data_IF_942807416736
#
_entry.id   IF_942807416736
#
_cell.length_a   1.000
_cell.length_b   1.000
_cell.length_c   1.000
_cell.angle_alpha   90.00
_cell.angle_beta   90.00
_cell.angle_gamma   90.00
#
_symmetry.space_group_name_H-M   'P 1'
#
loop_
_entity.id
_entity.type
_entity.pdbx_description
1 polymer ?
#
# COMPACT_ATOMS: atom_id res chain seq x y z
N UNK A 1 -0.94 -28.23 -13.35
CA UNK A 1 -0.38 -27.12 -13.08
C UNK A 1 -1.07 -26.01 -13.86
N UNK A 2 -1.45 -25.29 -13.25
CA UNK A 2 -1.35 -23.15 -13.62
C UNK A 2 -0.09 -23.27 -14.44
N UNK A 3 -0.19 -22.64 -16.22
CA UNK A 3 0.70 -22.02 -16.31
C UNK A 3 0.77 -20.64 -16.00
N UNK A 4 2.38 -19.96 -16.45
CA UNK A 4 2.38 -18.49 -15.71
C UNK A 4 1.62 -17.65 -16.79
N UNK A 5 1.28 -18.36 -18.28
CA UNK A 5 0.35 -17.11 -19.02
C UNK A 5 -1.39 -17.22 -18.13
N UNK A 6 -1.72 -18.13 -17.76
CA UNK A 6 -3.12 -18.69 -17.74
C UNK A 6 -3.18 -17.38 -16.02
N UNK A 7 -1.86 -17.45 -15.15
CA UNK A 7 -2.20 -16.80 -14.53
C UNK A 7 -2.09 -15.67 -13.75
N UNK A 8 -1.19 -14.97 -15.31
CA UNK A 8 -1.48 -13.70 -16.07
C UNK A 8 -2.74 -13.06 -16.39
N UNK A 9 -3.14 -14.01 -17.18
CA UNK A 9 -4.82 -13.65 -17.58
C UNK A 9 -6.02 -13.32 -16.54
N UNK A 10 -5.90 -14.47 -15.33
CA UNK A 10 -6.15 -14.56 -14.48
C UNK A 10 -6.01 -13.12 -13.17
N UNK A 11 -4.78 -12.87 -13.10
CA UNK A 11 -4.04 -11.71 -12.37
C UNK A 11 -4.43 -10.03 -13.60
N UNK A 12 -4.96 -10.29 -14.63
CA UNK A 12 -5.29 -8.92 -15.53
C UNK A 12 -7.31 -8.99 -14.78
N UNK A 13 -7.91 -10.02 -15.38
CA UNK A 13 -9.11 -9.79 -15.01
C UNK A 13 -9.63 -9.80 -13.45
N UNK A 14 -8.55 -10.42 -12.41
CA UNK A 14 -8.57 -9.80 -11.18
C UNK A 14 -8.49 -8.63 -10.75
N UNK A 15 -7.88 -7.84 -11.91
CA UNK A 15 -6.91 -6.25 -11.58
C UNK A 15 -8.14 -5.38 -11.80
N UNK A 16 -8.97 -5.54 -13.47
CA UNK A 16 -10.56 -5.18 -13.84
C UNK A 16 -11.31 -5.14 -12.74
N UNK A 17 -11.72 -6.35 -12.42
CA UNK A 17 -12.80 -6.33 -10.76
C UNK A 17 -12.36 -5.45 -9.81
N UNK A 18 -10.80 -5.41 -9.23
CA UNK A 18 -10.85 -4.73 -8.37
C UNK A 18 -10.91 -3.16 -8.47
N UNK A 19 -10.25 -2.69 -10.28
CA UNK A 19 -10.65 -1.40 -10.29
C UNK A 19 -11.77 -0.72 -10.23
N UNK A 20 -12.69 -1.36 -10.81
CA UNK A 20 -13.92 -1.40 -11.11
C UNK A 20 -15.05 -1.51 -9.43
N UNK A 21 -14.45 -2.30 -8.16
CA UNK A 21 -14.71 -1.69 -6.75
C UNK A 21 -14.01 -0.85 -6.17
N UNK A 22 -14.75 0.47 -5.98
CA UNK A 22 -14.33 1.45 -5.39
C UNK A 22 -14.05 0.99 -4.05
N UNK A 23 -12.48 1.80 -3.54
CA UNK A 23 -11.87 0.98 -1.89
C UNK A 23 -10.74 2.54 -1.84
N UNK A 24 -11.49 3.30 -1.32
CA UNK A 24 -10.57 4.36 -1.25
C UNK A 24 -10.38 3.68 0.65
N UNK A 25 -9.42 3.85 1.56
CA UNK A 25 -8.54 3.85 2.41
C UNK A 25 -9.66 4.25 3.46
N UNK A 26 -10.48 3.11 4.09
CA UNK A 26 -11.08 2.54 5.23
C UNK A 26 -12.18 2.11 4.58
N UNK A 27 -12.66 2.00 3.36
CA UNK A 27 -13.71 1.63 2.64
C UNK A 27 -13.28 0.71 1.50
N UNK A 28 -13.07 -0.39 2.10
CA UNK A 28 -11.96 -1.48 1.42
C UNK A 28 -13.15 -2.76 1.24
N UNK A 29 -14.01 -2.98 2.31
CA UNK A 29 -14.54 -4.00 2.51
C UNK A 29 -15.15 -4.78 1.01
N UNK A 30 -15.17 -4.35 -0.09
CA UNK A 30 -15.84 -4.75 -1.06
C UNK A 30 -14.64 -5.81 -1.84
N UNK A 31 -13.69 -5.03 -1.57
CA UNK A 31 -12.06 -5.48 -2.51
C UNK A 31 -11.57 -6.31 -1.68
N UNK A 32 -11.97 -6.55 -0.28
CA UNK A 32 -11.39 -7.89 0.83
C UNK A 32 -12.35 -9.15 0.47
N UNK A 33 -13.93 -9.05 0.30
CA UNK A 33 -14.21 -10.14 -0.16
C UNK A 33 -14.25 -10.46 -1.17
N UNK A 34 -13.88 -9.75 -2.70
CA UNK A 34 -13.68 -10.45 -3.21
C UNK A 34 -11.96 -11.17 -3.43
N UNK A 35 -10.87 -10.62 -2.98
CA UNK A 35 -9.98 -10.76 -2.65
C UNK A 35 -9.84 -12.32 -1.88
N UNK A 36 -10.62 -12.64 -0.88
CA UNK A 36 -10.94 -13.89 -0.19
C UNK A 36 -11.38 -14.70 -1.28
N UNK A 37 -12.15 -14.25 -1.66
CA UNK A 37 -13.04 -15.42 -3.15
C UNK A 37 -11.90 -15.72 -3.60
N UNK A 38 -10.98 -15.22 -4.31
CA UNK A 38 -10.06 -15.82 -5.21
C UNK A 38 -9.09 -16.29 -4.07
N UNK A 39 -8.78 -16.31 -3.46
CA UNK A 39 -7.95 -17.34 -2.20
C UNK A 39 -8.60 -18.79 -2.24
N UNK A 40 -10.09 -18.67 -1.74
CA UNK A 40 -10.67 -19.67 -1.68
C UNK A 40 -10.75 -20.38 -2.93
N UNK A 41 -11.19 -19.87 -4.02
CA UNK A 41 -10.89 -20.55 -5.69
C UNK A 41 -9.57 -21.35 -6.21
N UNK A 42 -8.45 -20.22 -5.60
CA UNK A 42 -7.28 -21.68 -5.90
C UNK A 42 -7.17 -21.90 -4.40
N UNK A 43 -8.25 -22.64 -3.74
CA UNK A 43 -8.18 -23.78 -2.56
C UNK A 43 -6.96 -23.45 -1.37
N UNK A 44 -7.03 -22.18 -0.95
CA UNK A 44 -6.55 -21.47 0.32
C UNK A 44 -7.77 -21.29 1.29
N UNK A 45 -7.24 -21.47 2.50
CA UNK A 45 -8.38 -20.73 3.54
C UNK A 45 -8.05 -19.15 4.16
N UNK A 46 -8.54 -18.33 3.27
CA UNK A 46 -8.25 -16.90 3.39
C UNK A 46 -8.61 -16.81 4.67
N UNK A 47 -7.41 -15.57 5.81
CA UNK A 47 -7.85 -15.45 6.69
C UNK A 47 -8.58 -13.62 6.78
N UNK A 48 -8.68 -13.00 7.64
CA UNK A 48 -9.32 -11.91 7.46
C UNK A 48 -9.54 -10.38 8.70
N UNK A 49 -9.01 -9.58 8.80
CA UNK A 49 -9.21 -9.02 10.11
C UNK A 49 -9.48 -7.28 9.59
N UNK A 50 -10.98 -6.93 9.48
CA UNK A 50 -11.49 -5.54 9.47
C UNK A 50 -11.02 -5.64 7.70
N UNK A 51 -10.25 -5.32 6.44
CA UNK A 51 -10.42 -5.54 5.31
C UNK A 51 -9.00 -6.04 4.89
N UNK A 52 -8.27 -6.28 6.05
CA UNK A 52 -6.88 -6.71 5.92
C UNK A 52 -7.11 -8.32 5.51
N UNK A 53 -6.68 -8.98 4.35
CA UNK A 53 -6.63 -10.62 4.22
C UNK A 53 -5.51 -11.41 3.57
N UNK A 54 -5.48 -12.82 4.33
CA UNK A 54 -4.14 -13.19 4.31
C UNK A 54 -4.13 -14.67 4.15
N UNK A 55 -3.14 -15.25 3.88
CA UNK A 55 -3.28 -16.66 3.09
C UNK A 55 -1.96 -17.31 3.53
N UNK A 56 -1.68 -18.78 4.26
CA UNK A 56 -0.65 -19.53 4.38
C UNK A 56 -0.20 -20.47 3.41
N UNK A 57 0.87 -20.76 2.82
CA UNK A 57 0.91 -21.77 2.05
C UNK A 57 0.92 -22.98 2.89
N UNK A 58 0.06 -24.66 2.02
CA UNK A 58 0.25 -25.17 2.41
C UNK A 58 1.06 -26.55 1.92
N UNK A 59 1.85 -27.27 2.72
CA UNK A 59 1.58 -27.52 4.28
C UNK A 59 2.28 -26.30 5.07
N UNK A 60 2.18 -25.80 6.05
CA UNK A 60 3.66 -25.01 6.46
C UNK A 60 4.11 -26.04 7.76
N UNK A 61 5.39 -25.54 7.82
CA UNK A 61 6.39 -26.34 8.58
C UNK A 61 6.89 -24.89 9.69
N UNK A 62 7.15 -24.77 11.03
CA UNK A 62 7.44 -23.98 11.44
C UNK A 62 9.11 -24.30 11.66
N UNK A 63 9.82 -25.27 11.60
CA UNK A 63 11.31 -25.49 11.15
C UNK A 63 11.59 -24.36 9.54
N UNK A 64 10.60 -24.11 9.04
CA UNK A 64 11.67 -23.71 7.31
C UNK A 64 11.14 -21.85 7.75
N UNK A 65 12.07 -20.89 7.08
CA UNK A 65 11.61 -19.64 7.17
C UNK A 65 10.65 -19.36 6.28
N UNK A 66 9.81 -17.96 6.98
CA UNK A 66 8.59 -17.51 6.16
C UNK A 66 8.73 -16.44 5.59
N UNK A 67 8.46 -16.22 4.37
CA UNK A 67 8.48 -15.42 3.19
C UNK A 67 7.26 -14.33 3.15
N UNK A 68 6.82 -13.31 3.21
CA UNK A 68 5.64 -12.65 3.44
C UNK A 68 5.49 -12.07 1.71
N UNK A 69 4.48 -12.00 0.96
CA UNK A 69 4.03 -11.16 -0.41
C UNK A 69 2.90 -10.38 0.33
N UNK A 70 3.40 -9.23 0.40
CA UNK A 70 2.42 -8.09 0.47
C UNK A 70 2.49 -6.52 -0.53
N UNK A 71 1.16 -6.52 -0.55
CA UNK A 71 0.91 -4.51 -1.35
C UNK A 71 -0.80 -4.71 -0.57
N UNK A 72 -1.02 -2.92 -0.65
CA UNK A 72 -1.98 -2.98 -0.40
C UNK A 72 -3.51 -2.93 -1.65
N UNK A 73 -4.59 -2.97 -0.75
CA UNK A 73 -5.42 -2.68 -2.26
C UNK A 73 -6.76 -1.64 -1.39
N UNK A 74 -5.90 -0.65 -0.94
CA UNK A 74 -7.00 0.50 -0.84
C UNK A 74 -6.13 1.68 -2.19
N UNK A 75 -7.26 2.43 -2.16
CA UNK A 75 -6.64 3.98 -3.15
C UNK A 75 -7.12 5.04 -2.60
N UNK A 76 -5.95 5.95 -2.58
CA UNK A 76 -6.90 7.42 -2.54
C UNK A 76 -7.63 7.58 -3.44
N UNK A 77 -8.09 8.51 -2.78
CA UNK A 77 -9.36 9.49 -3.72
C UNK A 77 -8.87 10.17 -5.28
N UNK A 78 -9.89 9.81 -6.04
CA UNK A 78 -10.23 9.87 -7.28
C UNK A 78 -9.95 11.54 -7.43
N UNK A 79 -9.02 11.94 -7.87
CA UNK A 79 -8.51 13.34 -8.78
C UNK A 79 -9.58 13.77 -9.34
N UNK A 80 -10.04 15.67 -9.57
CA UNK A 80 -10.51 15.86 -10.89
C UNK A 80 -10.36 15.72 -11.99
N UNK A 81 -8.96 15.41 -12.15
CA UNK A 81 -8.15 15.50 -13.12
C UNK A 81 -8.01 14.57 -14.17
N UNK A 82 -8.54 13.31 -13.57
CA UNK A 82 -8.92 12.23 -14.42
C UNK A 82 -9.51 11.85 -15.56
N UNK A 83 -9.15 11.71 -17.43
CA UNK A 83 -9.33 11.92 -18.15
C UNK A 83 -10.30 10.42 -18.93
N UNK A 84 -10.31 9.67 -17.76
CA UNK A 84 -11.09 8.19 -18.43
C UNK A 84 -12.05 8.34 -16.57
N UNK A 85 -13.00 7.65 -16.95
CA UNK A 85 -13.47 7.32 -15.72
C UNK A 85 -13.02 6.17 -14.68
N UNK A 86 -12.31 6.97 -13.26
CA UNK A 86 -11.57 5.91 -12.61
C UNK A 86 -11.83 4.78 -12.17
N UNK A 87 -13.05 3.93 -11.98
CA UNK A 87 -13.45 3.39 -11.67
C UNK A 87 -14.08 2.32 -12.94
N UNK A 88 -13.89 2.82 -14.38
CA UNK A 88 -14.10 1.99 -15.33
C UNK A 88 -13.06 0.85 -15.92
N UNK A 89 -12.79 -0.11 -15.63
CA UNK A 89 -11.36 -0.66 -16.27
C UNK A 89 -11.10 -0.61 -17.77
N UNK A 90 -10.34 0.38 -18.15
CA UNK A 90 -10.25 0.38 -19.45
C UNK A 90 -8.80 0.06 -20.40
N UNK A 91 -8.92 -1.20 -21.48
CA UNK A 91 -7.78 -1.83 -22.31
C UNK A 91 -7.88 -0.95 -23.61
N UNK A 92 -6.61 0.05 -23.86
CA UNK A 92 -6.21 0.48 -24.51
C UNK A 92 -4.96 0.67 -24.52
N UNK A 93 -4.28 0.12 -25.97
CA UNK A 93 -2.89 0.19 -26.58
C UNK A 93 -1.83 -0.61 -25.52
N UNK A 94 -2.43 -1.69 -25.16
CA UNK A 94 -1.65 -2.57 -24.22
C UNK A 94 -1.66 -1.96 -22.73
N UNK A 95 -2.26 -1.40 -22.03
CA UNK A 95 -2.19 0.01 -21.16
C UNK A 95 -3.49 -0.56 -20.42
N UNK A 96 -3.82 -0.61 -19.52
CA UNK A 96 -5.03 -0.93 -18.39
C UNK A 96 -5.09 0.28 -17.54
N UNK A 97 -6.24 0.87 -17.63
CA UNK A 97 -6.73 2.42 -17.25
C UNK A 97 -7.18 1.93 -16.04
N UNK A 98 -7.26 2.78 -15.16
CA UNK A 98 -8.49 2.49 -13.81
C UNK A 98 -7.44 3.19 -11.92
N UNK A 99 -7.92 3.76 -11.77
CA UNK A 99 -7.51 4.20 -10.28
C UNK A 99 -7.37 2.96 -9.38
N UNK A 100 -6.00 2.86 -9.08
CA UNK A 100 -5.51 1.73 -8.29
C UNK A 100 -4.81 0.67 -8.65
N UNK A 101 -4.75 1.01 -10.64
CA UNK A 101 -4.24 -0.22 -11.48
C UNK A 101 -2.71 -0.08 -11.54
N UNK A 102 -2.06 0.83 -11.11
CA UNK A 102 -0.21 1.06 -11.03
C UNK A 102 -0.27 0.86 -9.29
N UNK A 103 -0.89 1.48 -8.85
CA UNK A 103 -0.70 1.89 -6.93
C UNK A 103 -1.73 1.28 -6.28
N UNK A 104 -1.89 -0.14 -5.67
CA UNK A 104 -0.86 -0.85 -6.08
C UNK A 104 -1.68 -1.65 -6.47
N UNK A 105 -2.74 -2.21 -7.37
CA UNK A 105 -3.31 -3.20 -7.48
C UNK A 105 -2.59 -3.65 -8.75
N UNK A 106 -1.92 -3.33 -9.33
CA UNK A 106 -0.88 -4.19 -10.43
C UNK A 106 0.07 -5.29 -10.12
N UNK A 107 0.82 -4.84 -8.55
CA UNK A 107 1.82 -5.17 -7.65
C UNK A 107 1.11 -6.47 -7.07
N UNK A 108 -0.14 -5.75 -6.54
CA UNK A 108 -1.03 -6.85 -5.99
C UNK A 108 -1.60 -8.10 -6.53
N UNK A 109 -2.23 -7.76 -7.38
CA UNK A 109 -2.35 -9.58 -8.44
C UNK A 109 -1.02 -10.12 -8.44
N UNK A 110 0.18 -9.76 -9.30
CA UNK A 110 1.44 -10.38 -9.51
C UNK A 110 1.89 -11.08 -8.48
N UNK A 111 1.47 -10.40 -7.06
CA UNK A 111 2.00 -10.95 -6.20
C UNK A 111 0.89 -12.61 -5.31
N UNK A 112 -0.13 -12.36 -6.08
CA UNK A 112 -1.19 -13.35 -5.26
C UNK A 112 -1.00 -14.30 -7.17
N UNK A 113 -1.00 -14.22 -7.89
CA UNK A 113 -0.82 -15.00 -8.88
C UNK A 113 0.78 -15.48 -8.30
N UNK A 114 1.68 -15.05 -8.17
CA UNK A 114 2.89 -15.46 -7.12
C UNK A 114 3.43 -16.23 -6.13
N UNK A 115 2.22 -16.04 -5.21
CA UNK A 115 1.64 -17.17 -3.81
C UNK A 115 0.93 -18.28 -4.94
N UNK A 116 0.26 -18.31 -5.42
CA UNK A 116 -0.71 -19.61 -5.99
C UNK A 116 0.57 -20.08 -7.05
N UNK A 117 1.38 -19.78 -7.81
CA UNK A 117 2.23 -20.60 -8.41
C UNK A 117 3.51 -21.01 -7.57
N UNK A 118 4.23 -20.21 -6.57
CA UNK A 118 4.91 -21.02 -5.81
C UNK A 118 4.51 -22.18 -4.65
N UNK A 119 3.59 -22.02 -4.25
CA UNK A 119 2.33 -22.83 -2.87
C UNK A 119 2.32 -24.11 -3.51
N UNK A 120 2.00 -24.15 -5.25
CA UNK A 120 1.49 -25.32 -5.99
C UNK A 120 3.05 -26.11 -6.36
N UNK A 121 4.17 -25.77 -5.54
CA UNK A 121 5.56 -26.73 -5.64
C UNK A 121 6.32 -26.95 -4.12
N UNK A 122 7.12 -27.55 -4.27
CA UNK A 122 8.11 -28.25 -2.70
C UNK A 122 8.93 -26.39 -2.89
N UNK A 123 8.99 -25.98 -1.40
CA UNK A 123 10.47 -24.73 -1.36
C UNK A 123 10.60 -24.92 -0.44
N UNK A 124 11.71 -24.70 -0.31
CA UNK A 124 12.65 -24.24 1.06
C UNK A 124 12.18 -23.43 2.43
N UNK A 125 10.63 -22.66 2.29
CA UNK A 125 10.35 -21.62 2.89
C UNK A 125 8.94 -21.58 3.10
N UNK A 126 7.81 -21.11 3.89
CA UNK A 126 7.06 -21.48 3.52
C UNK A 126 6.37 -20.02 3.55
N UNK A 127 5.25 -19.35 2.13
CA UNK A 127 5.02 -17.96 1.97
C UNK A 127 3.37 -17.97 2.87
N UNK A 128 3.65 -16.46 3.05
CA UNK A 128 2.27 -15.93 3.71
C UNK A 128 1.98 -14.37 2.27
N UNK A 129 0.54 -14.90 2.02
CA UNK A 129 -0.09 -14.05 0.84
C UNK A 129 -0.37 -12.91 1.91
N UNK A 130 -0.57 -11.60 2.14
CA UNK A 130 -0.94 -10.38 2.69
C UNK A 130 -1.65 -9.31 1.63
N UNK A 131 -2.93 -9.03 1.51
CA UNK A 131 -3.55 -7.87 0.93
C UNK A 131 -3.96 -7.27 1.70
N UNK A 132 -3.10 -5.60 2.21
CA UNK A 132 -3.20 -4.89 3.63
C UNK A 132 -3.98 -3.79 2.81
N UNK A 133 -4.87 -3.22 4.19
CA UNK A 133 -5.64 -1.92 3.90
C UNK A 133 -4.85 -0.52 4.70
N UNK A 134 -5.23 0.37 4.20
CA UNK A 134 -5.50 1.57 5.15
C UNK A 134 -3.81 1.76 4.56
N UNK A 135 -3.14 1.45 3.74
CA UNK A 135 -1.81 2.30 3.35
C UNK A 135 -1.54 3.44 3.13
N UNK A 136 -2.41 3.87 2.19
CA UNK A 136 -2.45 5.36 1.69
C UNK A 136 -2.57 6.53 2.82
N UNK A 137 -2.84 6.10 4.18
CA UNK A 137 -3.30 6.38 4.69
C UNK A 137 -2.79 6.78 6.29
N UNK A 138 -1.94 5.33 5.91
CA UNK A 138 -0.76 5.14 7.53
C UNK A 138 -1.94 4.57 8.22
N UNK A 139 -2.96 4.19 8.09
CA UNK A 139 -3.68 3.83 8.50
C UNK A 139 -3.77 3.03 10.27
N UNK A 140 -4.43 3.21 11.19
CA UNK A 140 -3.88 2.09 12.12
C UNK A 140 -4.90 0.40 12.40
N UNK A 141 -5.50 0.73 11.66
CA UNK A 141 -5.99 -0.83 10.98
C UNK A 141 -5.87 -1.42 10.19
N UNK A 142 -4.72 -0.74 9.17
CA UNK A 142 -3.81 -1.58 7.86
C UNK A 142 -3.18 -3.02 8.54
N UNK A 143 -1.55 -3.07 7.82
CA UNK A 143 -0.29 -3.99 8.60
C UNK A 143 -0.37 -4.22 10.02
N UNK A 144 0.03 -3.10 10.75
CA UNK A 144 -0.16 -3.02 12.34
C UNK A 144 -1.36 -4.09 12.87
N UNK A 145 -2.41 -4.23 12.89
CA UNK A 145 -3.72 -4.92 13.28
C UNK A 145 -3.25 -6.48 12.66
N UNK A 146 -2.29 -6.90 11.50
CA UNK A 146 -2.31 -8.03 11.20
C UNK A 146 -1.01 -8.98 11.93
N UNK A 147 0.02 -7.82 11.81
CA UNK A 147 1.52 -8.43 12.31
C UNK A 147 1.40 -9.39 13.64
N UNK A 148 -0.06 -9.00 14.73
CA UNK A 148 0.28 -10.30 15.79
C UNK A 148 -0.65 -11.26 15.10
N UNK A 149 -1.09 -11.47 14.41
CA UNK A 149 -1.82 -12.79 14.08
C UNK A 149 -1.24 -13.38 13.05
N UNK A 150 -0.03 -12.99 12.44
CA UNK A 150 0.79 -13.71 11.27
C UNK A 150 2.07 -14.50 12.41
N UNK A 151 2.96 -15.58 11.85
CA UNK A 151 3.77 -16.84 12.40
C UNK A 151 5.08 -15.68 12.09
N UNK A 152 6.17 -16.17 12.68
CA UNK A 152 7.36 -15.11 12.33
C UNK A 152 7.23 -15.60 10.68
N UNK A 153 8.16 -14.19 10.61
CA UNK A 153 8.48 -13.14 9.29
C UNK A 153 9.88 -13.32 9.24
N UNK A 154 10.82 -13.59 8.61
CA UNK A 154 12.11 -14.01 8.11
C UNK A 154 12.40 -13.07 6.87
N UNK A 155 11.60 -12.31 6.32
CA UNK A 155 11.24 -11.50 5.19
C UNK A 155 10.13 -11.40 4.17
N UNK A 156 10.38 -9.66 4.18
CA UNK A 156 8.93 -9.22 3.41
C UNK A 156 9.44 -9.04 1.83
N UNK A 157 8.64 -8.84 0.56
CA UNK A 157 8.64 -8.49 -0.53
C UNK A 157 6.95 -7.49 -0.65
N UNK A 158 7.39 -6.32 -0.50
CA UNK A 158 6.39 -5.33 -0.50
C UNK A 158 5.98 -5.47 -2.24
N UNK A 159 4.90 -5.01 -2.83
CA UNK A 159 4.70 -4.76 -4.50
C UNK A 159 4.12 -3.31 -4.02
N UNK A 160 5.27 -2.30 -4.73
CA UNK A 160 4.92 -1.55 -5.48
C UNK A 160 4.99 -0.99 -6.65
N UNK A 161 5.12 0.23 -7.24
CA UNK A 161 5.43 0.30 -8.74
C UNK A 161 6.62 1.16 -8.87
N UNK A 162 7.96 0.07 -8.15
CA UNK A 162 9.27 0.24 -8.83
C UNK A 162 9.61 -0.05 -10.14
N UNK A 163 9.25 0.00 -11.07
CA UNK A 163 9.30 -0.99 -12.30
C UNK A 163 10.32 -2.05 -12.58
N UNK A 164 10.16 -3.00 -11.13
CA UNK A 164 10.81 -4.40 -11.04
C UNK A 164 11.75 -3.78 -10.40
N UNK A 165 12.31 -2.67 -10.29
CA UNK A 165 13.81 -2.39 -9.50
C UNK A 165 13.60 -2.52 -7.96
N UNK A 166 14.73 -2.90 -7.41
CA UNK A 166 14.68 -3.45 -5.96
C UNK A 166 14.72 -2.56 -5.13
N UNK A 167 14.01 -1.99 -4.48
CA UNK A 167 14.18 -0.38 -3.62
C UNK A 167 15.06 -0.93 -2.02
N UNK A 168 16.01 -0.75 -2.12
CA UNK A 168 16.71 -1.62 -0.63
C UNK A 168 16.37 -0.38 0.35
N UNK A 169 16.31 0.67 0.53
CA UNK A 169 16.15 2.04 0.97
C UNK A 169 14.44 2.78 1.32
N UNK A 170 14.23 3.05 2.04
CA UNK A 170 13.02 4.00 2.34
C UNK A 170 13.30 4.95 2.89
N UNK A 171 12.55 5.94 2.25
CA UNK A 171 12.62 7.57 3.61
C UNK A 171 11.55 7.47 4.42
N UNK A 172 11.40 7.38 5.45
CA UNK A 172 10.27 7.63 6.43
C UNK A 172 9.79 9.16 6.14
N UNK A 173 8.26 8.95 6.91
CA UNK A 173 7.32 10.18 7.13
C UNK A 173 7.25 10.65 8.17
N UNK A 174 7.13 12.09 8.73
CA UNK A 174 6.44 12.64 9.98
C UNK A 174 5.72 13.82 9.58
N UNK A 175 4.67 13.46 9.98
CA UNK A 175 3.70 14.40 10.19
C UNK A 175 3.55 15.42 11.42
N UNK A 176 3.89 16.72 10.99
CA UNK A 176 3.81 17.88 12.54
C UNK A 176 2.90 18.88 12.39
N UNK A 177 2.07 18.75 13.18
CA UNK A 177 0.85 20.10 13.40
C UNK A 177 1.35 21.32 13.75
N UNK A 178 2.72 22.59 13.34
CA UNK A 178 2.55 23.22 14.02
C UNK A 178 1.49 24.52 14.60
N UNK A 179 1.63 24.88 15.35
CA UNK A 179 0.36 26.31 16.09
C UNK A 179 1.26 27.51 16.31
N UNK A 180 1.15 28.46 15.48
CA UNK A 180 1.78 29.73 16.02
C UNK A 180 0.48 31.17 17.11
N UNK A 181 1.05 31.18 17.71
CA UNK A 181 0.22 31.84 18.56
C UNK A 181 0.49 33.50 18.52
N UNK A 182 -0.17 34.41 18.44
CA UNK A 182 -0.14 35.82 18.39
C UNK A 182 -0.77 36.34 19.77
N UNK A 183 -0.81 37.85 19.57
CA UNK A 183 -1.73 38.64 20.42
C UNK A 183 -2.44 39.45 19.94
N UNK A 184 -3.86 39.48 20.09
CA UNK A 184 -5.02 40.49 19.20
C UNK A 184 -4.56 41.73 19.33
N UNK A 185 -4.89 42.47 18.73
CA UNK A 185 -4.53 44.33 18.62
C UNK A 185 -5.32 44.98 17.57
N UNK A 186 -5.44 46.67 17.58
CA UNK A 186 -5.87 47.35 16.15
C UNK A 186 -4.55 47.10 15.29
N UNK A 187 -4.73 46.73 13.55
CA UNK A 187 -4.49 46.71 12.77
C UNK A 187 -3.53 48.36 12.50
N UNK A 188 -4.45 49.34 12.86
CA UNK A 188 -4.57 50.52 12.99
C UNK A 188 -3.71 51.65 13.60
N UNK A 189 -3.20 51.15 15.15
CA UNK A 189 -2.73 51.25 15.98
C UNK A 189 -1.27 50.74 16.28
N UNK A 190 -0.60 49.75 15.61
CA UNK A 190 0.22 49.07 15.71
C UNK A 190 0.73 48.20 17.10
N UNK A 191 -0.73 47.32 17.14
CA UNK A 191 -1.25 47.02 18.49
C UNK A 191 -1.24 45.85 18.32
N UNK A 192 -0.41 44.49 19.34
CA UNK A 192 -0.45 43.23 19.44
C UNK A 192 0.85 42.67 18.69
N UNK A 193 0.62 41.07 18.62
CA UNK A 193 1.42 40.05 17.50
C UNK A 193 0.73 39.40 17.18
N UNK A 194 1.69 39.71 16.02
CA UNK A 194 1.23 38.87 14.32
C UNK A 194 1.86 37.50 14.30
N UNK A 195 0.92 36.68 14.51
CA UNK A 195 1.37 35.14 14.79
C UNK A 195 1.79 34.56 12.83
N UNK A 196 1.53 35.13 11.83
CA UNK A 196 2.21 35.06 10.65
C UNK A 196 3.68 35.02 10.73
N UNK A 197 3.72 36.58 11.65
CA UNK A 197 5.35 36.93 11.27
C UNK A 197 6.14 35.80 11.97
N UNK A 198 5.50 35.75 13.36
CA UNK A 198 6.54 35.19 14.06
C UNK A 198 6.61 33.34 13.50
N UNK A 199 5.62 32.97 12.72
CA UNK A 199 5.67 31.85 11.88
C UNK A 199 6.36 31.41 10.65
N UNK A 200 6.55 32.98 10.02
CA UNK A 200 7.55 33.15 8.55
C UNK A 200 9.25 32.61 9.18
N UNK A 201 9.78 32.87 10.29
CA UNK A 201 10.76 32.00 10.91
C UNK A 201 11.31 31.16 11.19
N UNK A 202 9.71 30.28 11.16
CA UNK A 202 10.09 28.77 11.68
C UNK A 202 9.93 28.01 10.39
N UNK A 203 8.74 28.85 9.57
CA UNK A 203 9.39 28.22 8.24
C UNK A 203 9.99 28.46 7.37
N UNK A 204 10.94 29.69 7.63
CA UNK A 204 12.38 29.77 6.83
C UNK A 204 13.17 28.76 7.33
N UNK A 205 13.49 28.26 8.46
CA UNK A 205 13.87 27.38 9.45
C UNK A 205 14.15 26.06 8.71
N UNK A 206 12.57 25.49 8.97
CA UNK A 206 12.30 24.17 8.42
C UNK A 206 12.49 23.79 6.80
N UNK A 207 12.45 24.81 6.02
CA UNK A 207 12.77 25.24 4.09
C UNK A 207 14.50 25.23 4.37
N UNK A 208 15.13 25.58 5.15
CA UNK A 208 17.00 25.58 4.82
C UNK A 208 17.75 24.91 6.01
N UNK A 209 16.93 23.91 7.22
CA UNK A 209 17.84 23.07 8.21
C UNK A 209 18.27 21.99 7.03
N UNK A 210 19.47 21.50 7.86
CA UNK A 210 19.91 20.24 7.07
C UNK A 210 20.42 19.70 8.28
N UNK A 211 19.56 18.01 8.41
CA UNK A 211 20.36 17.43 9.27
C UNK A 211 21.70 16.60 9.50
N UNK A 212 22.61 16.81 10.18
CA UNK A 212 23.96 16.07 9.80
C UNK A 212 24.05 15.01 9.97
N UNK A 213 23.06 14.26 9.95
CA UNK A 213 22.96 12.66 9.15
C UNK A 213 22.57 12.43 7.98
N UNK A 214 22.88 11.86 7.10
CA UNK A 214 22.54 11.91 5.74
C UNK A 214 22.64 10.16 5.28
N UNK A 215 22.08 9.48 4.43
CA UNK A 215 22.03 8.15 4.38
C UNK A 215 22.42 8.15 2.87
N UNK A 216 24.04 7.24 2.65
CA UNK A 216 24.38 6.99 1.74
C UNK A 216 23.95 6.24 0.51
N UNK A 217 22.37 5.87 0.44
CA UNK A 217 21.39 5.40 -0.15
C UNK A 217 20.51 6.48 -0.66
N UNK A 218 20.13 7.31 0.01
CA UNK A 218 18.89 8.10 -0.27
C UNK A 218 18.99 9.39 0.05
N UNK A 219 20.17 9.94 0.50
CA UNK A 219 20.64 11.31 0.35
C UNK A 219 20.31 11.80 1.57
N UNK A 220 20.32 13.03 1.73
CA UNK A 220 19.83 14.42 2.54
C UNK A 220 18.10 14.19 2.46
#
# INVERSE_FOLDING_TARGET
MTTIEQLSEQAIELLKTLIATQSYSGEEDETAQILSNVLEEFGFTPQRKGNNIWALSQPFDDNKPTFMLNSHHDTVLASSKWTKEPFTPTLEDGKLFGLGSNDAGGPLVSLLATFVYLSGKEQPYNLIFLASAEEETSGKKGVPIVLPELPEIDFAVVGEPTSMDLAIAERGLIVLDCVSHGESGHAARNEGENALYKAMKNIEWFKSYEFEKTSEVLGS
#
